data_IF_933580706871
#
_entry.id   IF_933580706871
#
_cell.length_a   1.000
_cell.length_b   1.000
_cell.length_c   1.000
_cell.angle_alpha   90.00
_cell.angle_beta   90.00
_cell.angle_gamma   90.00
#
_symmetry.space_group_name_H-M   'P 1'
#
loop_
_entity.id
_entity.type
_entity.pdbx_description
1 polymer ?
#
# COMPACT_ATOMS: atom_id res chain seq x y z
N UNK A 1 -2.95 9.34 13.38
CA UNK A 1 -1.46 9.36 13.27
C UNK A 1 -1.28 7.95 13.38
N UNK A 2 -0.21 7.34 12.32
CA UNK A 2 0.31 5.65 12.12
C UNK A 2 0.21 5.28 10.68
N UNK A 3 0.55 4.05 10.45
CA UNK A 3 0.51 3.53 9.59
C UNK A 3 -0.60 2.45 9.40
N UNK A 4 -0.64 2.34 8.12
CA UNK A 4 -1.71 1.56 7.71
C UNK A 4 -0.82 0.62 6.31
N UNK A 5 -1.14 -0.75 6.79
CA UNK A 5 -0.31 -1.37 5.18
C UNK A 5 -1.50 -1.83 4.93
N UNK A 6 -1.28 -2.29 3.34
CA UNK A 6 -1.94 -3.01 2.21
C UNK A 6 -1.03 -3.58 1.83
N UNK A 7 -1.02 -5.17 1.97
CA UNK A 7 -0.18 -6.26 1.43
C UNK A 7 -0.91 -7.08 1.15
N UNK A 8 -0.47 -7.87 0.01
CA UNK A 8 -0.78 -9.05 -0.88
C UNK A 8 -0.57 -9.35 -2.18
N UNK A 9 -1.64 -10.88 -2.77
CA UNK A 9 -1.16 -11.02 -4.31
C UNK A 9 -0.82 -9.41 -5.18
N UNK A 10 -0.47 -9.36 -6.68
CA UNK A 10 -0.43 -8.73 -7.43
C UNK A 10 -1.75 -8.74 -8.34
N UNK A 11 -2.02 -7.57 -8.63
CA UNK A 11 -3.00 -7.54 -9.26
C UNK A 11 -4.78 -7.76 -8.42
N UNK A 12 -4.40 -7.84 -7.38
CA UNK A 12 -5.90 -7.67 -5.72
C UNK A 12 -6.50 -6.60 -6.32
N UNK A 13 -5.91 -5.51 -6.16
CA UNK A 13 -6.93 -4.37 -5.81
C UNK A 13 -6.45 -3.20 -5.12
N UNK A 14 -4.97 -3.59 -4.47
CA UNK A 14 -4.35 -2.47 -3.90
C UNK A 14 -4.66 -0.97 -4.16
N UNK A 15 -3.72 -1.15 -5.06
CA UNK A 15 -4.11 0.11 -5.66
C UNK A 15 -5.34 1.23 -6.53
N UNK A 16 -6.30 0.14 -6.70
CA UNK A 16 -7.71 0.58 -6.84
C UNK A 16 -8.08 1.21 -5.79
N UNK A 17 -8.33 0.40 -4.60
CA UNK A 17 -8.58 0.77 -3.51
C UNK A 17 -8.07 1.89 -2.69
N UNK A 18 -6.92 2.39 -3.16
CA UNK A 18 -6.19 3.02 -2.81
C UNK A 18 -7.06 4.66 -3.57
N UNK A 19 -7.25 4.49 -4.90
CA UNK A 19 -7.41 5.74 -5.82
C UNK A 19 -9.24 6.13 -5.32
N UNK A 20 -9.87 4.96 -4.83
CA UNK A 20 -10.94 4.72 -4.20
C UNK A 20 -11.23 5.57 -2.81
N UNK A 21 -9.77 5.54 -2.28
CA UNK A 21 -9.52 6.00 -0.82
C UNK A 21 -9.57 8.00 -0.89
N UNK A 22 -8.84 7.67 -2.21
CA UNK A 22 -8.32 9.40 -2.48
C UNK A 22 -9.24 10.24 -2.75
N UNK A 23 -10.45 9.29 -3.34
CA UNK A 23 -11.81 10.43 -3.75
C UNK A 23 -12.62 10.41 -2.64
N UNK A 24 -12.82 9.24 -1.59
CA UNK A 24 -13.57 9.62 -0.25
C UNK A 24 -12.71 10.50 0.51
N UNK A 25 -11.73 10.90 0.45
CA UNK A 25 -10.84 11.66 1.66
C UNK A 25 -10.98 13.24 1.13
N UNK A 26 -11.65 13.98 1.35
CA UNK A 26 -11.94 15.39 1.16
C UNK A 26 -11.08 16.60 1.67
N UNK A 27 -10.91 16.34 3.54
CA UNK A 27 -10.53 17.02 4.20
C UNK A 27 -9.12 17.00 4.67
N UNK A 28 -8.06 16.46 3.80
CA UNK A 28 -6.77 16.20 4.31
C UNK A 28 -5.93 16.31 2.47
N UNK A 29 -4.65 17.10 2.87
CA UNK A 29 -3.84 16.81 2.03
C UNK A 29 -3.15 15.50 1.73
N UNK A 30 -3.45 14.98 0.46
CA UNK A 30 -2.54 13.78 -0.08
C UNK A 30 -1.25 13.65 -0.83
N UNK A 31 -0.29 13.33 -0.25
CA UNK A 31 1.37 13.55 -0.84
C UNK A 31 1.54 11.71 -1.40
N UNK A 32 1.39 11.77 -2.53
CA UNK A 32 1.59 10.49 -3.16
C UNK A 32 3.16 10.16 -3.71
N UNK A 33 3.53 9.24 -3.32
CA UNK A 33 4.96 8.83 -3.98
C UNK A 33 5.27 7.44 -4.33
N UNK A 34 5.19 7.86 -5.89
CA UNK A 34 5.05 6.66 -6.85
C UNK A 34 6.15 5.82 -6.66
N UNK A 35 6.38 4.59 -6.82
CA UNK A 35 7.32 3.22 -6.53
C UNK A 35 8.68 3.89 -6.98
N UNK A 36 8.92 4.69 -8.41
CA UNK A 36 10.23 5.22 -8.36
C UNK A 36 10.63 6.08 -7.47
N UNK A 37 9.83 6.56 -6.68
CA UNK A 37 10.43 8.14 -5.64
C UNK A 37 10.66 7.30 -4.89
N UNK A 38 10.31 6.24 -4.30
CA UNK A 38 10.38 5.47 -3.05
C UNK A 38 11.59 5.85 -2.17
N UNK A 39 12.75 5.91 -2.96
CA UNK A 39 14.26 5.94 -2.28
C UNK A 39 14.64 7.15 -1.84
N UNK A 40 13.44 8.44 -2.08
CA UNK A 40 13.38 9.69 -1.95
C UNK A 40 12.76 9.55 -0.16
N UNK A 41 12.04 8.46 0.41
CA UNK A 41 11.88 8.61 1.67
C UNK A 41 13.45 8.62 2.60
N UNK A 42 14.46 7.68 2.51
CA UNK A 42 15.62 8.02 3.01
C UNK A 42 16.57 9.59 2.39
N UNK A 43 16.39 10.20 1.78
CA UNK A 43 16.54 11.42 1.51
C UNK A 43 16.73 12.24 3.09
N UNK A 44 17.91 13.48 3.69
CA UNK A 44 17.78 13.36 4.47
C UNK A 44 16.62 15.06 4.10
N UNK A 45 16.09 15.60 2.79
CA UNK A 45 15.27 16.54 2.63
C UNK A 45 13.56 16.04 2.94
N UNK A 46 13.51 14.89 3.08
CA UNK A 46 12.18 13.67 3.10
C UNK A 46 11.31 14.56 4.63
N UNK A 47 11.85 14.23 5.59
CA UNK A 47 11.50 14.85 6.80
C UNK A 47 11.00 16.33 7.31
N UNK A 48 12.10 17.43 6.62
CA UNK A 48 11.94 18.52 6.37
C UNK A 48 10.51 18.93 5.28
N UNK A 49 10.35 18.66 4.35
CA UNK A 49 9.73 18.38 3.46
C UNK A 49 7.99 17.88 4.06
N UNK A 50 8.33 16.89 4.82
CA UNK A 50 7.31 16.78 5.41
C UNK A 50 6.40 17.35 6.50
N UNK A 51 7.44 18.33 6.95
CA UNK A 51 6.97 19.18 8.45
C UNK A 51 6.31 20.14 7.87
N UNK A 52 6.59 20.49 5.80
CA UNK A 52 6.06 21.85 5.79
C UNK A 52 3.98 21.21 5.57
N UNK A 53 3.78 19.69 5.80
CA UNK A 53 2.51 19.26 5.59
C UNK A 53 1.98 18.48 6.44
N UNK A 54 1.67 19.20 8.00
CA UNK A 54 0.76 18.47 8.82
C UNK A 54 -0.01 17.93 8.58
N UNK A 55 -0.95 17.18 9.23
CA UNK A 55 -2.23 16.36 9.06
C UNK A 55 -2.63 15.71 8.05
N UNK A 56 -1.00 15.70 7.29
CA UNK A 56 -1.09 15.18 5.62
C UNK A 56 -1.43 13.46 5.76
N UNK A 57 -1.78 13.26 4.70
CA UNK A 57 -1.94 11.16 4.30
C UNK A 57 -0.89 11.08 3.10
N UNK A 58 0.22 10.31 3.71
CA UNK A 58 1.60 10.38 3.11
C UNK A 58 0.64 8.57 2.28
N UNK A 59 0.52 8.15 1.51
CA UNK A 59 0.36 7.40 0.27
C UNK A 59 1.79 7.20 -0.82
N UNK A 60 2.60 5.81 -0.15
CA UNK A 60 3.72 4.82 -0.54
C UNK A 60 2.91 3.79 -1.12
N UNK A 61 3.10 3.87 -2.94
CA UNK A 61 3.11 2.28 -3.30
C UNK A 61 4.59 1.60 -3.69
N UNK A 62 4.19 0.86 -3.94
CA UNK A 62 5.35 -0.57 -4.06
C UNK A 62 6.57 -0.18 -3.02
N UNK A 63 6.16 -0.51 -1.72
CA UNK A 63 7.07 0.17 -0.62
C UNK A 63 8.09 -1.28 -0.55
N UNK A 64 7.90 -2.02 -1.14
CA UNK A 64 9.03 -3.45 -0.97
C UNK A 64 10.35 -2.94 -1.10
N UNK A 65 10.52 -2.11 -2.26
CA UNK A 65 11.71 -1.60 -2.22
C UNK A 65 13.05 -0.64 -0.80
N UNK A 66 11.94 -0.23 -0.14
CA UNK A 66 12.06 0.47 0.90
C UNK A 66 12.92 -0.64 2.26
N UNK A 67 11.47 -1.57 1.82
CA UNK A 67 12.16 -2.72 3.17
C UNK A 67 13.01 -3.45 3.02
N UNK A 68 13.23 -4.22 1.94
CA UNK A 68 14.08 -4.96 1.30
C UNK A 68 15.56 -4.70 0.94
N UNK A 69 15.95 -3.47 1.03
CA UNK A 69 17.36 -2.93 1.23
C UNK A 69 17.75 -3.52 2.81
N UNK A 70 17.06 -3.86 3.54
CA UNK A 70 17.73 -4.49 5.01
C UNK A 70 18.04 -6.14 4.55
N UNK A 71 17.93 -6.50 3.79
CA UNK A 71 18.21 -8.41 3.44
C UNK A 71 19.94 -8.30 3.56
N UNK A 72 20.98 -7.47 3.22
CA UNK A 72 21.89 -7.25 3.20
C UNK A 72 22.36 -6.39 4.38
N UNK A 73 22.44 -5.93 5.64
CA UNK A 73 23.11 -5.18 6.13
C UNK A 73 22.01 -4.91 7.56
N UNK A 74 22.84 -4.95 8.63
CA UNK A 74 22.02 -5.32 10.10
C UNK A 74 22.06 -4.44 10.48
N UNK A 75 21.61 -2.73 10.04
CA UNK A 75 21.17 -1.74 10.42
C UNK A 75 20.18 -1.49 9.36
N UNK A 76 18.91 -0.78 10.00
CA UNK A 76 17.80 -0.48 9.49
C UNK A 76 17.76 0.63 8.53
N UNK A 77 16.87 0.41 7.30
CA UNK A 77 17.46 1.48 6.42
C UNK A 77 16.54 2.39 6.56
N UNK A 78 17.57 3.89 5.97
CA UNK A 78 17.06 5.24 6.08
C UNK A 78 15.32 5.06 6.69
N UNK A 79 14.91 5.40 5.34
CA UNK A 79 13.39 5.36 4.72
C UNK A 79 12.50 4.35 6.45
N UNK A 80 12.83 3.68 6.42
CA UNK A 80 12.07 2.70 7.73
C UNK A 80 12.31 3.53 9.14
N UNK A 81 13.39 4.03 9.30
CA UNK A 81 13.99 5.17 10.56
C UNK A 81 12.89 6.54 10.36
N UNK A 82 12.67 7.04 9.31
CA UNK A 82 12.04 7.99 8.94
C UNK A 82 10.84 7.33 8.48
N UNK A 83 10.05 6.64 8.39
CA UNK A 83 8.93 5.85 8.81
C UNK A 83 8.08 5.84 9.99
N UNK A 84 9.06 5.26 10.86
CA UNK A 84 9.20 5.14 12.36
C UNK A 84 8.94 6.77 13.20
N UNK A 85 9.75 7.38 12.82
CA UNK A 85 9.96 8.94 13.14
C UNK A 85 8.47 9.49 13.16
N UNK A 86 7.88 9.31 12.12
CA UNK A 86 6.74 9.77 11.12
C UNK A 86 5.25 9.02 12.28
N UNK A 87 5.49 8.11 12.45
CA UNK A 87 4.49 6.74 13.18
C UNK A 87 4.56 6.92 14.94
N UNK A 88 5.66 7.43 15.47
CA UNK A 88 5.13 7.30 16.17
C UNK A 88 6.15 8.78 17.49
N UNK A 89 6.36 8.47 18.36
CA UNK A 89 7.14 9.45 19.42
C UNK A 89 6.63 11.05 19.24
N UNK A 90 7.34 11.58 19.61
CA UNK A 90 7.14 13.41 19.28
C UNK A 90 6.53 14.28 18.15
N UNK A 91 7.64 13.19 16.89
CA UNK A 91 7.56 13.87 15.81
C UNK A 91 6.15 13.21 15.17
N UNK A 92 5.79 12.15 15.21
CA UNK A 92 4.67 11.59 14.96
C UNK A 92 3.22 12.07 15.50
N UNK A 93 3.56 12.50 17.08
CA UNK A 93 2.93 13.36 17.38
C UNK A 93 2.42 14.50 17.14
N UNK A 94 3.66 15.60 16.92
CA UNK A 94 3.29 16.59 16.54
C UNK A 94 2.90 16.87 14.68
N UNK A 95 3.28 15.96 13.86
CA UNK A 95 2.73 15.81 12.93
C UNK A 95 1.31 15.34 12.70
N UNK A 96 0.86 14.76 13.50
CA UNK A 96 -0.04 13.73 13.20
C UNK A 96 -0.52 13.16 12.20
N UNK A 97 0.82 12.92 10.70
CA UNK A 97 1.39 12.14 9.98
C UNK A 97 0.17 11.05 10.07
N UNK A 98 -0.64 10.31 8.84
CA UNK A 98 -1.13 9.89 8.50
C UNK A 98 -0.27 8.71 7.21
N UNK A 99 0.11 7.23 7.34
CA UNK A 99 0.68 6.53 6.42
C UNK A 99 0.08 5.30 5.87
N UNK A 100 0.09 5.25 4.50
CA UNK A 100 -0.44 3.97 3.68
C UNK A 100 0.29 3.66 2.69
N UNK A 101 0.92 2.33 3.32
CA UNK A 101 2.11 2.07 2.08
C UNK A 101 1.19 0.89 1.44
N UNK A 102 1.77 -0.12 0.80
CA UNK A 102 1.47 -1.10 -0.42
C UNK A 102 2.45 -2.10 0.04
N UNK A 103 2.31 -3.08 -0.16
CA UNK A 103 3.15 -4.35 -0.74
C UNK A 103 2.50 -5.58 -1.41
N UNK A 104 3.05 -5.73 -2.36
CA UNK A 104 3.24 -7.07 -3.37
C UNK A 104 3.95 -8.13 -2.41
N UNK A 105 4.01 -8.93 -1.15
CA UNK A 105 4.61 -9.79 -0.33
C UNK A 105 4.18 -9.67 0.70
N UNK A 106 4.59 -10.89 1.52
CA UNK A 106 3.86 -11.53 2.82
C UNK A 106 4.74 -10.68 3.60
N UNK A 107 4.34 -10.29 4.97
CA UNK A 107 4.45 -9.08 6.07
C UNK A 107 5.78 -9.63 6.76
N UNK A 108 6.22 -10.83 6.24
CA UNK A 108 7.51 -11.64 6.95
C UNK A 108 8.79 -10.79 6.66
N UNK A 109 8.89 -9.95 5.42
CA UNK A 109 9.70 -9.21 4.75
C UNK A 109 9.44 -7.60 5.57
N UNK A 110 8.56 -7.35 6.26
CA UNK A 110 8.58 -6.29 6.64
C UNK A 110 9.00 -5.53 8.24
N UNK A 111 9.97 -4.90 8.47
CA UNK A 111 10.65 -4.77 9.67
C UNK A 111 9.90 -4.19 11.00
N UNK A 112 9.73 -5.59 11.83
CA UNK A 112 8.73 -5.61 12.78
C UNK A 112 8.61 -4.44 13.75
N UNK A 113 9.02 -3.54 13.69
CA UNK A 113 9.39 -2.32 14.47
C UNK A 113 7.97 -1.74 14.11
N UNK A 114 7.72 -1.41 12.92
CA UNK A 114 6.46 -1.27 11.96
C UNK A 114 5.34 -1.78 12.97
N UNK A 115 5.28 -2.97 13.21
CA UNK A 115 4.47 -3.64 13.48
C UNK A 115 3.59 -3.56 14.98
N UNK A 116 4.58 -2.97 15.20
CA UNK A 116 3.80 -2.65 16.73
C UNK A 116 3.05 -1.99 17.04
N UNK A 117 2.29 -2.59 17.89
CA UNK A 117 1.27 -1.50 18.63
C UNK A 117 0.91 -0.43 19.07
N UNK A 118 0.53 0.72 18.40
CA UNK A 118 1.04 1.96 18.89
C UNK A 118 1.25 3.04 17.45
N UNK A 119 1.69 2.29 16.64
CA UNK A 119 2.33 2.67 14.98
C UNK A 119 1.60 1.99 14.12
N UNK A 120 1.20 0.83 14.02
CA UNK A 120 0.40 0.03 12.98
C UNK A 120 -1.28 0.37 13.92
N UNK A 121 -1.87 1.00 12.51
CA UNK A 121 -3.24 1.45 13.05
C UNK A 121 -4.15 0.36 12.18
N UNK A 122 -3.62 -0.34 11.30
CA UNK A 122 -4.31 -1.43 9.90
C UNK A 122 -3.40 -1.98 9.29
N UNK A 123 -3.55 -3.39 9.38
CA UNK A 123 -3.26 -4.07 8.45
C UNK A 123 -4.34 -5.26 7.34
N UNK A 124 -3.99 -5.33 6.71
CA UNK A 124 -5.20 -5.62 5.57
C UNK A 124 -4.41 -6.58 4.13
N UNK A 125 -4.71 -7.51 4.06
CA UNK A 125 -4.63 -8.37 3.02
C UNK A 125 -5.68 -8.52 2.34
N UNK A 126 -5.02 -8.22 1.17
CA UNK A 126 -5.29 -8.19 -0.31
C UNK A 126 -5.03 -9.23 -1.20
N UNK A 127 -6.20 -10.65 -1.08
CA UNK A 127 -5.69 -12.00 -1.32
C UNK A 127 -7.56 -11.75 -2.81
N UNK A 128 -7.06 -13.19 -3.23
CA UNK A 128 -7.72 -12.96 -5.21
C UNK A 128 -9.25 -12.94 -3.86
N UNK A 129 -10.47 -12.67 -4.72
CA UNK A 129 -12.00 -12.42 -4.91
C UNK A 129 -12.62 -13.69 -4.71
N UNK A 130 -13.57 -14.02 -3.76
CA UNK A 130 -13.88 -15.68 -3.62
C UNK A 130 -14.44 -15.52 -5.11
N UNK A 131 -15.44 -17.00 -5.52
CA UNK A 131 -15.84 -17.25 -6.55
C UNK A 131 -17.22 -16.18 -6.99
N UNK A 132 -18.08 -15.78 -5.72
CA UNK A 132 -19.27 -15.89 -5.32
C UNK A 132 -19.44 -14.40 -6.03
N UNK A 133 -17.92 -13.27 -4.93
CA UNK A 133 -17.69 -11.46 -5.38
C UNK A 133 -17.22 -11.50 -6.66
N UNK A 134 -16.32 -12.66 -7.16
CA UNK A 134 -15.82 -13.18 -8.53
C UNK A 134 -16.96 -12.69 -9.98
N UNK A 135 -18.18 -13.60 -9.71
CA UNK A 135 -18.94 -13.68 -10.60
C UNK A 135 -20.10 -12.26 -10.43
N UNK A 136 -19.92 -11.70 -9.24
CA UNK A 136 -20.93 -10.53 -9.07
C UNK A 136 -19.90 -9.36 -9.98
N UNK A 137 -18.75 -9.11 -9.58
CA UNK A 137 -18.04 -8.39 -10.66
C UNK A 137 -17.76 -8.52 -11.94
N UNK A 138 -18.05 -9.80 -12.22
CA UNK A 138 -17.56 -10.10 -13.18
C UNK A 138 -18.95 -9.54 -14.38
N UNK A 139 -20.21 -10.21 -13.93
CA UNK A 139 -21.66 -9.54 -14.60
C UNK A 139 -21.72 -8.27 -14.57
N UNK A 140 -20.99 -7.37 -13.02
CA UNK A 140 -21.52 -6.01 -13.23
C UNK A 140 -20.23 -5.13 -14.71
N UNK A 141 -19.58 -6.08 -15.13
CA UNK A 141 -18.62 -5.86 -16.17
C UNK A 141 -19.14 -6.49 -17.52
N UNK A 142 -20.42 -7.24 -17.50
CA UNK A 142 -20.82 -7.49 -18.81
C UNK A 142 -20.21 -8.64 -19.44
N UNK A 143 -19.40 -9.37 -18.59
CA UNK A 143 -18.42 -10.51 -18.87
C UNK A 143 -19.20 -12.04 -18.35
N UNK A 144 -20.35 -12.07 -17.90
CA UNK A 144 -21.15 -13.09 -17.21
C UNK A 144 -20.50 -13.22 -16.65
N UNK A 145 -21.23 -14.76 -15.77
CA UNK A 145 -20.45 -15.39 -14.84
C UNK A 145 -19.57 -17.01 -14.70
N UNK A 146 -20.16 -17.73 -16.17
CA UNK A 146 -20.01 -18.88 -16.71
C UNK A 146 -18.51 -19.22 -16.69
N UNK A 147 -17.79 -18.49 -16.71
CA UNK A 147 -16.30 -19.43 -16.69
C UNK A 147 -15.54 -18.74 -15.79
N UNK A 148 -16.16 -18.46 -14.34
CA UNK A 148 -15.77 -18.15 -13.25
C UNK A 148 -15.99 -19.52 -11.67
N UNK A 149 -14.88 -20.07 -12.03
CA UNK A 149 -14.47 -21.49 -11.35
C UNK A 149 -13.83 -21.85 -10.32
N UNK A 150 -12.78 -20.04 -9.75
CA UNK A 150 -12.23 -20.51 -9.03
C UNK A 150 -11.91 -19.11 -8.77
N UNK A 151 -11.25 -18.31 -7.40
CA UNK A 151 -11.09 -17.40 -6.40
C UNK A 151 -10.07 -16.69 -7.55
N UNK A 152 -10.37 -15.29 -8.43
CA UNK A 152 -9.88 -14.68 -8.83
C UNK A 152 -9.10 -13.01 -8.18
N UNK A 153 -7.91 -12.81 -9.25
CA UNK A 153 -7.79 -11.42 -8.91
C UNK A 153 -8.71 -10.39 -9.62
N UNK A 154 -8.60 -8.85 -8.76
CA UNK A 154 -9.68 -8.28 -9.66
C UNK A 154 -8.92 -7.58 -10.87
N UNK A 155 -7.30 -7.27 -11.03
CA UNK A 155 -6.86 -7.47 -12.19
C UNK A 155 -7.29 -8.68 -13.70
N UNK A 156 -7.60 -10.00 -13.25
CA UNK A 156 -8.38 -11.21 -13.86
C UNK A 156 -9.39 -10.86 -14.22
N UNK A 157 -10.20 -10.32 -13.64
CA UNK A 157 -11.72 -10.02 -13.65
C UNK A 157 -12.30 -8.93 -14.43
N UNK A 158 -11.30 -7.48 -14.83
CA UNK A 158 -11.42 -6.92 -15.33
C UNK A 158 -10.56 -6.92 -16.51
N UNK A 159 -9.84 -7.77 -17.03
CA UNK A 159 -8.88 -8.57 -18.36
C UNK A 159 -9.56 -9.67 -18.81
N UNK A 160 -10.69 -9.94 -19.06
CA UNK A 160 -11.49 -11.11 -18.98
C UNK A 160 -11.80 -11.21 -20.85
N UNK A 161 -11.63 -10.15 -21.07
CA UNK A 161 -11.96 -9.60 -22.69
C UNK A 161 -10.21 -9.72 -23.03
N UNK A 162 -9.58 -9.54 -22.84
CA UNK A 162 -8.05 -9.72 -23.40
C UNK A 162 -7.73 -11.08 -23.07
N UNK A 163 -8.47 -11.45 -24.78
CA UNK A 163 -7.50 -12.44 -25.27
C UNK A 163 -6.13 -13.31 -24.93
N UNK A 164 -5.52 -14.04 -24.26
CA UNK A 164 -4.16 -14.63 -24.41
C UNK A 164 -4.11 -14.99 -25.40
N UNK A 165 -3.25 -13.94 -26.30
CA UNK A 165 -2.26 -13.86 -27.11
C UNK A 165 -0.91 -14.15 -26.51
N UNK A 166 -0.67 -15.03 -26.05
CA UNK A 166 0.46 -15.53 -25.99
C UNK A 166 0.91 -16.77 -27.07
N UNK A 167 1.31 -15.78 -28.35
CA UNK A 167 2.04 -17.32 -29.02
C UNK A 167 3.55 -16.33 -28.85
#
# INVERSE_FOLDING_TARGET
>A
KGIVLLHGIPGSGKTHYIRYLIQEIEDKILIYIPPDMAKEISSPQFLPFLMEYQNAILIIEDAENIIKDRSETTTPSQAVANLLNLSDGLLGDAMHQQIIATFNCDLTIIDPALLRKGRLIANYEFNKLDIESSKILSDKLGFGQENITEPMTLAKIYNQGENTEEN
#
